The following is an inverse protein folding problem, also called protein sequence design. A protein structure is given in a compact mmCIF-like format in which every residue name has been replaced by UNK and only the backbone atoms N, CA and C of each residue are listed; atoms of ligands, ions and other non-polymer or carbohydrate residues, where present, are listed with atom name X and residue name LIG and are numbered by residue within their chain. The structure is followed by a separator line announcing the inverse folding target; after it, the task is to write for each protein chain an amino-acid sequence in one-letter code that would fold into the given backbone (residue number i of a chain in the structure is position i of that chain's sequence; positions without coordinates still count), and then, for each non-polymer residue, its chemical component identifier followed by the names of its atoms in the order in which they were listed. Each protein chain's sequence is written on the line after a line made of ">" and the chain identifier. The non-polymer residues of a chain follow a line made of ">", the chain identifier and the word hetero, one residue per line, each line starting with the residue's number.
data_IF_883983224176
#
_entry.id   IF_883983224176
#
_cell.length_a   1.000
_cell.length_b   1.000
_cell.length_c   1.000
_cell.angle_alpha   90.00
_cell.angle_beta   90.00
_cell.angle_gamma   90.00
#
_symmetry.space_group_name_H-M   'P 1'
#
loop_
_entity.id
_entity.type
_entity.pdbx_description
1 polymer ?
#
# COMPACT_ATOMS: atom_id res chain seq x y z
N UNK A 1 10.67 -27.28 -71.45
CA UNK A 1 9.97 -27.90 -72.15
C UNK A 1 7.98 -28.60 -71.02
N UNK A 2 7.19 -27.99 -71.82
CA UNK A 2 5.89 -27.97 -71.51
C UNK A 2 5.43 -27.88 -70.57
N UNK A 3 4.24 -26.70 -70.23
CA UNK A 3 2.78 -26.52 -70.03
C UNK A 3 2.19 -27.62 -70.92
N UNK A 4 0.95 -27.35 -70.94
CA UNK A 4 -0.35 -26.61 -70.12
C UNK A 4 -1.47 -27.30 -69.35
N UNK A 5 -2.55 -26.68 -68.49
CA UNK A 5 -3.70 -25.65 -69.42
C UNK A 5 -4.75 -25.89 -68.26
N UNK A 6 -5.62 -25.16 -67.69
CA UNK A 6 -6.73 -24.85 -68.08
C UNK A 6 -7.48 -24.56 -67.38
N UNK A 7 -8.43 -24.06 -67.19
CA UNK A 7 -9.88 -23.41 -66.97
C UNK A 7 -10.77 -24.17 -66.01
N UNK A 8 -11.52 -23.22 -65.28
CA UNK A 8 -12.44 -22.04 -65.25
C UNK A 8 -13.74 -22.82 -64.80
N UNK A 9 -13.97 -22.47 -63.61
CA UNK A 9 -16.22 -21.93 -64.31
C UNK A 9 -16.22 -21.36 -62.57
N UNK A 10 -16.78 -20.18 -62.64
CA UNK A 10 -17.97 -19.42 -62.48
C UNK A 10 -18.67 -19.34 -60.55
N UNK A 11 -18.53 -18.89 -60.22
CA UNK A 11 -19.09 -17.77 -59.57
C UNK A 11 -20.43 -18.19 -59.57
N UNK A 12 -20.91 -18.62 -58.02
CA UNK A 12 -22.28 -18.52 -57.69
C UNK A 12 -22.19 -17.49 -56.10
N UNK A 13 -22.91 -16.21 -56.54
CA UNK A 13 -22.86 -15.56 -55.17
C UNK A 13 -24.86 -15.73 -54.35
N UNK A 14 -24.08 -16.41 -53.45
CA UNK A 14 -25.84 -16.63 -52.60
C UNK A 14 -25.31 -15.55 -51.30
N UNK A 15 -26.29 -14.20 -51.11
CA UNK A 15 -26.93 -13.99 -50.18
C UNK A 15 -26.43 -15.08 -48.83
N UNK A 16 -25.92 -14.59 -47.93
CA UNK A 16 -26.35 -15.35 -46.35
C UNK A 16 -26.66 -14.28 -45.05
N UNK A 17 -27.70 -13.92 -44.91
CA UNK A 17 -28.31 -13.39 -43.94
C UNK A 17 -27.25 -13.30 -42.66
N UNK A 18 -26.94 -12.42 -41.84
CA UNK A 18 -26.34 -12.29 -40.90
C UNK A 18 -27.24 -13.12 -39.61
N UNK A 19 -26.49 -13.69 -39.36
CA UNK A 19 -26.74 -14.53 -38.06
C UNK A 19 -26.20 -13.76 -36.63
N UNK A 20 -26.60 -13.50 -35.94
CA UNK A 20 -25.92 -12.50 -34.55
C UNK A 20 -25.08 -13.27 -34.25
N UNK A 21 -24.46 -12.52 -34.12
CA UNK A 21 -22.96 -13.07 -33.41
C UNK A 21 -23.53 -13.22 -31.68
N UNK A 22 -23.36 -14.24 -31.13
CA UNK A 22 -23.40 -14.61 -29.89
C UNK A 22 -21.59 -13.82 -29.31
N UNK A 23 -21.87 -13.19 -28.39
CA UNK A 23 -20.16 -13.42 -27.53
C UNK A 23 -20.48 -14.07 -26.75
N UNK A 24 -20.09 -15.68 -27.09
CA UNK A 24 -19.58 -16.43 -25.74
C UNK A 24 -18.02 -15.62 -25.75
N UNK A 25 -17.97 -15.14 -24.62
CA UNK A 25 -16.65 -15.53 -23.88
C UNK A 25 -16.20 -16.91 -23.50
N UNK A 26 -15.52 -17.32 -24.37
CA UNK A 26 -15.25 -18.69 -23.74
C UNK A 26 -14.22 -18.77 -22.24
N UNK A 27 -14.76 -19.19 -21.85
CA UNK A 27 -14.31 -19.19 -19.91
C UNK A 27 -13.09 -20.54 -20.33
N UNK A 28 -11.58 -19.66 -20.68
CA UNK A 28 -10.85 -20.74 -20.40
C UNK A 28 -10.93 -21.31 -19.22
N UNK A 29 -11.39 -22.97 -19.09
CA UNK A 29 -11.05 -23.81 -18.09
C UNK A 29 -9.63 -23.96 -18.01
N UNK A 30 -8.58 -23.79 -16.63
CA UNK A 30 -7.54 -23.93 -16.42
C UNK A 30 -7.34 -25.51 -16.56
N UNK A 31 -6.82 -25.65 -17.62
CA UNK A 31 -6.02 -27.53 -18.07
C UNK A 31 -5.60 -27.94 -16.51
N UNK A 32 -5.87 -28.91 -15.96
CA UNK A 32 -5.49 -29.57 -14.94
C UNK A 32 -4.17 -30.27 -15.24
N UNK A 33 -3.21 -30.12 -15.31
CA UNK A 33 -1.88 -30.30 -15.86
C UNK A 33 -1.16 -31.62 -15.51
N UNK A 34 -1.94 -32.63 -14.21
CA UNK A 34 -1.30 -33.37 -13.05
C UNK A 34 -2.67 -34.31 -12.96
N UNK A 35 -4.06 -34.20 -13.21
CA UNK A 35 -4.78 -35.00 -13.25
C UNK A 35 -5.00 -35.26 -11.23
N UNK A 36 -4.23 -34.11 -10.46
CA UNK A 36 -4.59 -33.51 -8.88
C UNK A 36 -6.16 -32.73 -9.20
N UNK A 37 -6.82 -33.51 -7.92
CA UNK A 37 -8.11 -32.97 -7.47
C UNK A 37 -7.90 -31.42 -6.94
N UNK A 38 -8.73 -30.29 -7.36
CA UNK A 38 -8.13 -29.22 -6.90
C UNK A 38 -8.67 -29.06 -5.52
N UNK A 39 -8.10 -28.26 -4.20
CA UNK A 39 -8.74 -27.84 -2.70
C UNK A 39 -10.08 -27.91 -3.07
N UNK A 40 -10.38 -28.66 -2.30
CA UNK A 40 -11.96 -28.32 -2.09
C UNK A 40 -12.50 -29.49 -0.78
N UNK A 41 -13.70 -29.10 -0.20
CA UNK A 41 -14.34 -29.30 0.87
C UNK A 41 -15.53 -29.32 0.77
N UNK A 42 -16.03 -30.89 -0.10
CA UNK A 42 -17.59 -29.75 -0.35
C UNK A 42 -18.63 -30.39 1.15
N UNK A 43 -18.40 -31.64 1.64
CA UNK A 43 -18.89 -31.96 3.17
C UNK A 43 -19.06 -30.77 4.45
N UNK A 44 -17.85 -29.97 4.37
CA UNK A 44 -17.89 -28.67 5.26
C UNK A 44 -18.80 -27.96 4.27
N UNK A 45 -18.67 -27.23 3.19
CA UNK A 45 -19.80 -26.62 2.55
C UNK A 45 -20.98 -26.84 2.65
N UNK A 46 -21.50 -28.20 2.33
CA UNK A 46 -22.97 -28.63 2.75
C UNK A 46 -23.19 -27.82 4.53
N UNK A 47 -22.39 -28.39 5.09
CA UNK A 47 -22.43 -28.05 6.96
C UNK A 47 -22.69 -26.37 7.20
N UNK A 48 -21.65 -25.53 6.59
CA UNK A 48 -22.10 -24.79 6.52
C UNK A 48 -22.99 -23.97 6.29
N UNK A 49 -23.55 -24.17 5.13
CA UNK A 49 -24.92 -23.88 4.36
C UNK A 49 -26.05 -24.33 4.78
N UNK A 50 -25.86 -25.74 5.91
CA UNK A 50 -27.00 -26.12 6.38
C UNK A 50 -27.24 -25.59 7.79
N UNK A 51 -26.18 -25.17 8.58
CA UNK A 51 -26.26 -24.27 9.89
C UNK A 51 -26.58 -22.84 9.53
N UNK A 52 -26.21 -22.30 8.40
CA UNK A 52 -26.43 -21.01 7.65
C UNK A 52 -28.11 -21.02 8.24
N UNK A 53 -28.86 -21.69 7.71
CA UNK A 53 -30.01 -22.04 7.22
C UNK A 53 -30.95 -22.37 8.76
N UNK A 54 -30.21 -22.34 9.67
CA UNK A 54 -31.25 -23.52 10.83
C UNK A 54 -30.99 -22.23 11.96
N UNK A 55 -29.41 -21.64 12.48
CA UNK A 55 -29.09 -21.00 13.38
C UNK A 55 -29.16 -19.24 12.90
N UNK A 56 -29.99 -18.71 13.43
CA UNK A 56 -30.13 -17.29 13.33
C UNK A 56 -29.02 -16.24 13.28
N UNK A 57 -28.27 -16.70 14.34
CA UNK A 57 -26.52 -15.69 14.31
C UNK A 57 -25.55 -16.15 13.43
N UNK A 58 -25.84 -17.69 12.25
CA UNK A 58 -24.11 -18.34 12.03
C UNK A 58 -23.78 -17.40 11.13
N UNK A 59 -25.04 -16.16 9.88
CA UNK A 59 -24.66 -15.33 9.06
C UNK A 59 -23.17 -14.59 9.28
N UNK A 60 -23.56 -13.99 10.93
CA UNK A 60 -22.48 -13.13 11.10
C UNK A 60 -20.84 -13.45 11.62
N UNK A 61 -21.15 -14.49 11.96
CA UNK A 61 -19.81 -15.50 11.91
C UNK A 61 -18.75 -16.02 10.78
N UNK A 62 -19.76 -15.95 9.72
CA UNK A 62 -19.04 -16.41 8.38
C UNK A 62 -18.44 -14.88 7.63
N UNK A 63 -19.96 -14.41 7.49
CA UNK A 63 -19.95 -13.56 6.86
C UNK A 63 -18.49 -12.37 6.50
N UNK A 64 -18.02 -12.62 7.22
CA UNK A 64 -16.07 -11.39 7.09
C UNK A 64 -15.32 -13.28 6.50
N UNK A 65 -15.45 -14.22 6.76
CA UNK A 65 -14.49 -15.48 6.35
C UNK A 65 -14.87 -15.67 4.72
N UNK A 66 -16.27 -16.11 4.26
CA UNK A 66 -16.45 -16.67 3.07
C UNK A 66 -17.60 -15.46 2.23
N UNK A 67 -16.75 -15.33 1.63
CA UNK A 67 -17.79 -15.23 -0.36
C UNK A 67 -18.32 -16.30 -0.84
N UNK A 68 -18.94 -15.73 -2.09
CA UNK A 68 -20.05 -17.14 -2.65
C UNK A 68 -18.39 -17.84 -3.65
N UNK A 69 -17.96 -16.81 -4.13
CA UNK A 69 -16.44 -17.41 -4.73
C UNK A 69 -15.85 -18.82 -3.78
N UNK A 70 -15.88 -18.56 -1.90
CA UNK A 70 -15.01 -19.26 -1.41
C UNK A 70 -15.49 -20.33 -1.83
N UNK A 71 -17.18 -21.11 -2.03
CA UNK A 71 -17.33 -22.43 -2.64
C UNK A 71 -17.00 -23.35 -3.46
N UNK A 72 -16.23 -24.30 -3.58
CA UNK A 72 -16.27 -24.83 -4.91
C UNK A 72 -17.02 -25.65 -6.04
N UNK A 73 -18.08 -26.22 -5.19
CA UNK A 73 -19.34 -26.09 -5.85
C UNK A 73 -20.11 -25.00 -6.48
N UNK A 74 -20.28 -24.80 -7.81
CA UNK A 74 -21.35 -23.76 -8.01
C UNK A 74 -22.56 -23.28 -7.39
N UNK A 75 -23.30 -24.74 -7.07
CA UNK A 75 -24.84 -24.56 -6.35
C UNK A 75 -24.63 -24.05 -5.08
N UNK A 76 -23.23 -23.99 -4.26
CA UNK A 76 -23.06 -23.87 -3.11
C UNK A 76 -22.84 -22.61 -3.25
N UNK A 77 -22.08 -21.83 -4.16
CA UNK A 77 -21.79 -20.53 -4.68
C UNK A 77 -23.10 -19.57 -4.65
N UNK A 78 -24.22 -20.23 -5.64
CA UNK A 78 -25.68 -19.99 -5.53
C UNK A 78 -26.45 -19.72 -4.07
N UNK A 79 -26.35 -20.43 -3.30
CA UNK A 79 -27.29 -20.93 -2.29
C UNK A 79 -26.58 -20.01 -1.35
N UNK A 80 -25.00 -19.82 -0.98
CA UNK A 80 -24.62 -18.52 -0.25
C UNK A 80 -24.67 -17.00 -0.69
N UNK A 81 -24.79 -17.08 -2.18
CA UNK A 81 -24.95 -15.62 -2.56
C UNK A 81 -26.61 -14.98 -2.19
N UNK A 82 -27.76 -16.34 -2.12
CA UNK A 82 -29.18 -15.93 -2.18
C UNK A 82 -29.03 -15.41 -0.62
N UNK A 83 -28.33 -16.42 0.40
CA UNK A 83 -28.26 -16.47 2.11
C UNK A 83 -27.65 -14.91 2.15
N UNK A 84 -26.53 -14.27 1.57
CA UNK A 84 -25.66 -13.17 1.66
C UNK A 84 -26.68 -12.07 1.38
N UNK A 85 -27.90 -12.02 -0.02
CA UNK A 85 -29.26 -10.84 -0.55
C UNK A 85 -30.05 -11.05 0.61
N UNK A 86 -30.28 -11.98 1.12
CA UNK A 86 -31.25 -12.17 2.45
C UNK A 86 -30.85 -11.48 3.50
N UNK A 87 -29.65 -11.69 4.07
CA UNK A 87 -28.90 -11.33 4.75
C UNK A 87 -28.49 -9.63 4.70
N UNK A 88 -28.31 -9.06 3.79
CA UNK A 88 -28.08 -7.27 3.62
C UNK A 88 -29.19 -6.71 3.79
N UNK A 89 -30.27 -7.41 2.90
CA UNK A 89 -31.63 -6.87 3.33
C UNK A 89 -32.30 -6.87 4.28
N UNK A 90 -31.88 -7.60 5.47
CA UNK A 90 -32.55 -7.72 6.91
C UNK A 90 -33.63 -8.42 7.20
N UNK A 91 -33.66 -9.42 5.61
CA UNK A 91 -34.43 -10.64 5.47
C UNK A 91 -34.04 -11.77 6.33
N UNK A 92 -35.11 -12.46 7.36
CA UNK A 92 -34.91 -14.01 7.97
C UNK A 92 -34.02 -14.88 7.15
N UNK A 93 -33.41 -15.69 7.42
CA UNK A 93 -32.20 -16.16 6.78
C UNK A 93 -33.02 -17.69 6.89
N UNK A 94 -33.90 -18.26 6.67
CA UNK A 94 -34.08 -19.93 6.59
C UNK A 94 -34.82 -20.83 5.26
N UNK A 95 -34.79 -22.56 5.37
CA UNK A 95 -34.63 -22.85 4.64
C UNK A 95 -35.61 -22.50 3.34
N UNK A 96 -37.02 -21.62 4.32
CA UNK A 96 -38.20 -21.34 3.09
C UNK A 96 -37.88 -20.16 2.58
N UNK A 97 -37.65 -18.81 2.94
CA UNK A 97 -36.83 -17.81 2.60
C UNK A 97 -35.76 -17.82 1.61
N UNK A 98 -34.57 -18.78 1.61
CA UNK A 98 -33.69 -19.06 0.85
C UNK A 98 -34.37 -19.43 -0.39
N UNK A 99 -35.06 -20.94 -0.45
CA UNK A 99 -35.95 -21.56 -1.14
C UNK A 99 -36.62 -20.38 -2.28
N UNK A 100 -37.08 -19.48 -1.52
CA UNK A 100 -37.91 -18.32 -2.39
C UNK A 100 -37.32 -17.45 -3.38
N UNK A 101 -36.30 -17.23 -2.25
CA UNK A 101 -35.01 -15.86 -2.91
C UNK A 101 -34.45 -17.11 -4.19
N UNK A 102 -34.12 -18.13 -4.13
CA UNK A 102 -33.39 -18.90 -5.67
C UNK A 102 -34.52 -18.98 -6.54
N UNK A 103 -35.71 -19.73 -6.38
CA UNK A 103 -36.73 -19.00 -7.29
C UNK A 103 -37.13 -17.97 -7.66
N UNK A 104 -37.06 -16.80 -7.09
CA UNK A 104 -37.09 -15.63 -7.40
C UNK A 104 -35.62 -15.12 -8.76
N UNK A 105 -34.83 -15.64 -8.15
CA UNK A 105 -33.52 -15.47 -9.34
C UNK A 105 -33.40 -16.58 -10.30
N UNK A 106 -34.51 -17.52 -10.11
CA UNK A 106 -34.04 -18.45 -11.31
C UNK A 106 -33.26 -19.75 -10.98
N UNK A 107 -32.68 -19.80 -10.23
CA UNK A 107 -31.24 -20.94 -10.10
C UNK A 107 -31.96 -21.79 -9.34
N UNK A 108 -33.13 -22.20 -8.72
CA UNK A 108 -33.70 -23.36 -7.79
C UNK A 108 -33.74 -24.21 -8.24
N UNK A 109 -33.80 -24.38 -9.82
CA UNK A 109 -33.17 -25.56 -10.22
C UNK A 109 -31.91 -25.99 -10.68
N UNK A 110 -30.99 -25.06 -10.43
CA UNK A 110 -29.72 -25.50 -10.81
C UNK A 110 -28.47 -25.96 -9.62
N UNK A 111 -29.68 -25.74 -8.41
CA UNK A 111 -29.19 -26.11 -6.58
C UNK A 111 -29.55 -27.26 -6.99
N UNK A 112 -30.24 -28.02 -7.63
CA UNK A 112 -30.99 -29.26 -7.51
C UNK A 112 -32.50 -29.24 -7.05
N UNK A 113 -33.15 -27.82 -6.69
CA UNK A 113 -34.26 -28.17 -6.30
C UNK A 113 -34.63 -28.02 -4.60
N UNK A 114 -35.67 -27.94 -4.21
CA UNK A 114 -36.20 -27.70 -2.97
C UNK A 114 -35.70 -29.09 -2.35
N UNK A 115 -35.37 -30.12 -2.79
CA UNK A 115 -34.74 -31.13 -1.76
C UNK A 115 -33.98 -31.41 -1.40
N UNK A 116 -33.24 -30.46 -2.56
CA UNK A 116 -31.65 -30.53 -1.95
C UNK A 116 -31.49 -29.45 -0.91
N UNK A 117 -31.91 -28.06 -1.08
CA UNK A 117 -31.76 -27.35 0.28
C UNK A 117 -32.41 -27.89 1.38
N UNK A 118 -33.42 -28.91 1.38
CA UNK A 118 -33.76 -29.69 2.79
C UNK A 118 -33.09 -30.54 3.43
N UNK A 119 -32.63 -30.92 2.27
CA UNK A 119 -31.12 -32.10 2.43
C UNK A 119 -30.01 -31.16 3.36
N UNK A 120 -29.74 -30.12 2.88
CA UNK A 120 -28.40 -29.53 3.47
C UNK A 120 -28.60 -29.23 5.34
N UNK A 121 -29.65 -29.15 5.65
CA UNK A 121 -30.25 -28.77 7.29
C UNK A 121 -30.35 -30.15 7.69
N UNK A 122 -30.72 -30.78 7.27
CA UNK A 122 -30.56 -32.46 7.61
C UNK A 122 -29.15 -33.19 7.83
N UNK A 123 -28.00 -32.04 7.59
CA UNK A 123 -26.73 -33.02 7.66
C UNK A 123 -25.86 -32.39 8.65
N UNK A 124 -26.68 -31.04 9.25
CA UNK A 124 -26.31 -30.21 10.17
C UNK A 124 -25.84 -31.16 11.76
N UNK A 125 -24.31 -32.00 11.78
CA UNK A 125 -24.63 -32.57 13.30
C UNK A 125 -24.32 -31.34 14.61
N UNK A 126 -23.95 -29.86 14.25
CA UNK A 126 -23.64 -29.43 15.45
C UNK A 126 -23.52 -27.94 14.33
N UNK A 127 -23.65 -26.70 14.70
CA UNK A 127 -23.55 -25.69 14.62
C UNK A 127 -22.54 -25.14 15.26
N UNK A 128 -21.53 -25.50 16.27
CA UNK A 128 -20.83 -25.04 17.22
C UNK A 128 -19.32 -24.99 16.90
N UNK A 129 -19.31 -25.44 15.72
CA UNK A 129 -17.68 -25.63 14.57
C UNK A 129 -17.86 -24.49 13.66
N UNK A 130 -19.01 -23.92 13.37
CA UNK A 130 -19.12 -23.17 11.88
C UNK A 130 -17.94 -22.08 11.64
N UNK A 131 -17.28 -21.25 12.54
CA UNK A 131 -16.50 -20.74 11.79
C UNK A 131 -15.11 -21.33 11.50
N UNK A 132 -14.43 -22.43 12.55
CA UNK A 132 -13.83 -23.41 11.96
C UNK A 132 -14.10 -23.71 10.49
N UNK A 133 -15.12 -24.41 10.52
CA UNK A 133 -15.65 -25.22 9.21
C UNK A 133 -15.33 -23.79 7.80
N UNK A 134 -15.58 -22.84 8.20
CA UNK A 134 -15.35 -21.73 7.63
C UNK A 134 -14.23 -21.15 6.89
N UNK A 135 -13.33 -21.37 7.96
CA UNK A 135 -11.96 -20.92 8.03
C UNK A 135 -11.29 -22.16 6.84
N UNK A 136 -11.87 -23.06 7.22
CA UNK A 136 -11.03 -24.68 6.40
C UNK A 136 -11.62 -24.36 4.82
N UNK A 137 -12.64 -23.62 4.58
CA UNK A 137 -13.76 -23.57 3.04
C UNK A 137 -12.30 -22.67 2.23
N UNK A 138 -12.58 -21.16 3.46
CA UNK A 138 -11.58 -19.84 2.88
C UNK A 138 -10.21 -20.12 2.60
N UNK A 139 -9.78 -21.51 2.86
CA UNK A 139 -7.87 -21.54 2.89
C UNK A 139 -8.13 -22.37 1.68
N UNK A 140 -9.28 -23.25 1.53
CA UNK A 140 -9.31 -24.29 -0.03
C UNK A 140 -9.37 -23.34 -0.99
N UNK A 141 -10.43 -22.52 -0.74
CA UNK A 141 -10.55 -21.55 -1.69
C UNK A 141 -9.08 -20.44 -2.07
N UNK A 142 -8.46 -20.00 -1.17
CA UNK A 142 -7.41 -19.85 -0.98
C UNK A 142 -6.24 -20.33 -1.92
N UNK A 143 -6.21 -21.78 -1.50
CA UNK A 143 -5.12 -22.39 -2.51
C UNK A 143 -5.89 -22.44 -3.70
N UNK A 144 -7.10 -22.65 -4.48
CA UNK A 144 -7.31 -22.72 -5.30
C UNK A 144 -6.92 -21.40 -6.24
N UNK A 145 -7.13 -20.05 -5.42
CA UNK A 145 -7.30 -19.06 -6.47
C UNK A 145 -5.38 -19.02 -6.43
N UNK A 146 -4.29 -19.51 -5.49
CA UNK A 146 -2.78 -19.52 -6.03
C UNK A 146 -2.74 -20.44 -6.63
N UNK A 147 -3.34 -21.67 -7.16
CA UNK A 147 -3.20 -22.64 -8.14
C UNK A 147 -3.46 -22.02 -9.29
N UNK A 148 -4.90 -21.44 -9.55
CA UNK A 148 -5.41 -20.48 -11.07
C UNK A 148 -4.55 -18.90 -11.25
N UNK A 149 -3.56 -18.79 -10.59
CA UNK A 149 -2.72 -17.64 -10.49
C UNK A 149 -1.55 -17.89 -11.06
N UNK A 150 -0.86 -19.20 -10.55
CA UNK A 150 0.11 -19.95 -11.03
C UNK A 150 0.11 -20.21 -12.67
N UNK A 151 -1.29 -21.22 -13.08
CA UNK A 151 -0.88 -21.57 -14.33
C UNK A 151 -1.17 -20.17 -15.21
N UNK A 152 -1.58 -19.27 -14.52
CA UNK A 152 -1.80 -18.31 -15.86
C UNK A 152 -0.47 -17.47 -15.72
N UNK A 153 0.33 -17.09 -15.13
CA UNK A 153 1.66 -16.76 -14.68
C UNK A 153 2.54 -17.69 -15.27
N UNK A 154 2.29 -19.35 -15.17
CA UNK A 154 3.06 -19.94 -16.08
C UNK A 154 2.63 -19.90 -18.13
N UNK A 155 1.35 -20.39 -18.15
CA UNK A 155 0.82 -19.72 -19.19
C UNK A 155 1.37 -18.46 -20.06
N UNK A 156 1.66 -17.32 -19.53
CA UNK A 156 2.37 -16.41 -19.72
C UNK A 156 3.72 -15.98 -20.03
N UNK A 157 4.10 -16.90 -19.29
CA UNK A 157 5.63 -17.29 -19.51
C UNK A 157 6.01 -17.83 -20.49
N UNK A 158 5.41 -18.60 -21.42
CA UNK A 158 5.25 -18.92 -22.24
C UNK A 158 5.25 -18.28 -23.73
N UNK A 159 4.53 -17.45 -23.43
CA UNK A 159 4.29 -15.91 -24.63
C UNK A 159 5.49 -15.50 -24.83
N UNK A 160 6.61 -15.23 -25.74
CA UNK A 160 7.69 -14.82 -26.08
C UNK A 160 7.29 -13.36 -26.68
N UNK A 161 6.21 -13.34 -26.91
CA UNK A 161 5.62 -11.52 -27.40
C UNK A 161 5.75 -10.78 -25.95
N UNK A 162 5.63 -11.19 -24.74
CA UNK A 162 5.35 -10.29 -23.56
C UNK A 162 6.90 -10.08 -22.81
N UNK A 163 7.01 -8.82 -22.30
CA UNK A 163 8.07 -8.35 -21.71
C UNK A 163 8.27 -9.36 -20.48
N UNK A 164 9.15 -9.65 -19.91
CA UNK A 164 9.02 -10.77 -18.36
C UNK A 164 9.38 -9.85 -17.82
N UNK A 165 10.00 -8.46 -17.67
CA UNK A 165 9.66 -7.06 -16.72
C UNK A 165 8.40 -7.32 -16.18
N UNK A 166 7.75 -6.64 -17.19
CA UNK A 166 6.04 -6.40 -16.99
C UNK A 166 5.20 -7.79 -16.63
N UNK A 167 5.65 -8.79 -17.06
CA UNK A 167 4.72 -10.22 -16.07
C UNK A 167 4.73 -10.41 -14.98
N UNK A 168 6.51 -10.09 -14.37
CA UNK A 168 6.66 -10.01 -13.30
C UNK A 168 6.17 -9.10 -12.56
N UNK A 169 6.09 -7.66 -12.91
CA UNK A 169 4.97 -7.10 -12.07
C UNK A 169 3.67 -7.44 -12.16
N UNK A 170 2.78 -7.52 -12.93
CA UNK A 170 2.02 -8.49 -12.94
C UNK A 170 1.58 -9.20 -11.94
N UNK A 171 2.50 -9.79 -11.66
CA UNK A 171 2.48 -11.38 -10.94
C UNK A 171 2.69 -10.79 -9.46
N UNK A 172 3.87 -9.46 -9.24
CA UNK A 172 3.68 -9.27 -8.63
C UNK A 172 2.24 -8.83 -7.15
N UNK A 173 1.61 -7.78 -8.18
CA UNK A 173 0.61 -6.45 -8.19
C UNK A 173 -0.98 -7.90 -7.99
N UNK A 174 -1.15 -8.95 -8.59
CA UNK A 174 -2.05 -10.28 -8.12
C UNK A 174 -1.59 -10.77 -7.27
N UNK A 175 -0.13 -11.47 -6.95
CA UNK A 175 -0.34 -11.83 -5.44
C UNK A 175 -0.61 -11.36 -4.28
N UNK A 176 -0.20 -9.72 -4.15
CA UNK A 176 -0.48 -9.22 -3.28
C UNK A 176 -1.48 -9.18 -3.40
N UNK A 177 -2.79 -8.72 -4.46
CA UNK A 177 -3.98 -8.35 -3.80
C UNK A 177 -4.28 -9.69 -3.29
N UNK A 178 -4.38 -11.11 -3.72
CA UNK A 178 -4.77 -12.23 -2.67
C UNK A 178 -4.05 -12.43 -1.59
N UNK A 179 -3.06 -11.77 -1.33
CA UNK A 179 -2.57 -11.83 0.06
C UNK A 179 -3.48 -10.44 1.19
N UNK A 180 -3.26 -9.35 0.32
CA UNK A 180 -4.99 -8.00 1.12
C UNK A 180 -5.91 -8.89 1.74
N UNK A 181 -6.42 -9.73 0.59
CA UNK A 181 -7.53 -10.23 0.93
C UNK A 181 -8.00 -11.31 2.13
N UNK A 182 -6.84 -11.99 2.20
CA UNK A 182 -6.57 -12.97 3.63
C UNK A 182 -6.38 -12.41 4.66
N UNK A 183 -5.80 -10.38 4.51
CA UNK A 183 -5.45 -9.89 5.77
C UNK A 183 -6.29 -9.47 6.93
N UNK A 184 -7.40 -10.53 7.21
CA UNK A 184 -8.55 -9.64 8.24
C UNK A 184 -7.62 -10.04 9.17
N UNK A 185 -8.39 -8.09 9.58
CA UNK A 185 -7.57 -7.83 11.28
C UNK A 185 -8.27 -8.81 12.02
N UNK A 186 -8.24 -9.44 12.99
CA UNK A 186 -9.22 -9.87 14.11
C UNK A 186 -9.13 -8.92 15.39
N UNK A 187 -10.31 -8.38 15.71
CA UNK A 187 -10.84 -7.56 16.33
C UNK A 187 -9.64 -7.69 17.81
N UNK A 188 -8.92 -6.97 18.35
CA UNK A 188 -8.69 -7.56 19.71
C UNK A 188 -9.01 -6.71 20.90
N UNK A 189 -9.54 -7.71 21.89
CA UNK A 189 -9.60 -7.46 22.98
C UNK A 189 -9.50 -5.67 23.72
N UNK A 190 -9.82 -5.06 24.37
CA UNK A 190 -9.26 -3.83 24.80
C UNK A 190 -8.54 -3.94 25.70
N UNK A 191 -8.25 -5.04 26.98
CA UNK A 191 -7.53 -5.20 27.88
C UNK A 191 -6.03 -5.12 27.60
N UNK A 192 -6.03 -6.13 27.18
CA UNK A 192 -4.23 -6.14 26.36
C UNK A 192 -3.94 -5.17 25.62
N UNK A 193 -4.86 -4.07 25.26
CA UNK A 193 -4.20 -2.99 24.60
C UNK A 193 -4.34 -1.86 25.47
N UNK A 194 -5.00 -1.68 26.95
CA UNK A 194 -4.59 -1.04 27.69
C UNK A 194 -3.52 -0.86 28.40
N UNK A 195 -2.71 -2.32 28.68
CA UNK A 195 -1.97 -2.33 29.46
C UNK A 195 -0.66 -2.08 28.59
N UNK A 196 -0.43 -2.42 27.42
CA UNK A 196 0.33 -1.73 26.02
C UNK A 196 0.40 -0.42 26.34
N UNK A 197 -0.78 0.37 26.47
CA UNK A 197 -0.95 1.65 26.51
C UNK A 197 -0.13 2.28 27.46
N UNK A 198 -0.46 1.98 28.71
CA UNK A 198 -0.11 2.47 30.37
C UNK A 198 1.58 1.85 30.26
N UNK A 199 2.14 1.40 29.77
CA UNK A 199 3.48 1.10 29.37
C UNK A 199 4.12 1.72 28.71
N UNK A 200 3.61 2.27 28.00
CA UNK A 200 4.11 3.75 26.84
C UNK A 200 3.90 4.84 27.80
N UNK A 201 3.05 4.62 28.38
CA UNK A 201 3.01 6.24 28.74
C UNK A 201 4.30 6.14 30.21
N UNK A 202 4.11 5.23 30.69
CA UNK A 202 5.35 5.14 31.79
C UNK A 202 6.86 4.99 31.10
N UNK A 203 7.15 4.74 30.11
CA UNK A 203 8.03 4.67 29.59
C UNK A 203 8.42 6.58 29.49
N UNK A 204 7.27 6.85 28.35
CA UNK A 204 7.18 8.19 28.07
C UNK A 204 7.40 9.33 29.80
N UNK A 205 6.94 9.28 30.58
CA UNK A 205 7.31 9.68 31.38
C UNK A 205 8.42 9.43 32.45
N UNK A 206 9.21 8.23 32.24
CA UNK A 206 10.40 8.44 32.94
C UNK A 206 11.45 8.95 32.10
N UNK A 207 11.33 9.36 30.52
CA UNK A 207 12.02 10.21 29.51
C UNK A 207 12.05 11.91 30.30
N UNK A 208 13.63 12.16 30.25
CA UNK A 208 13.70 13.87 30.68
C UNK A 208 13.42 14.77 29.85
N UNK A 209 13.22 14.02 28.50
CA UNK A 209 13.57 15.04 27.16
C UNK A 209 11.72 15.36 26.90
N UNK A 210 10.82 14.37 27.52
CA UNK A 210 9.25 14.33 27.66
C UNK A 210 8.79 14.35 25.85
N UNK A 211 9.43 13.26 24.89
CA UNK A 211 9.47 12.62 23.77
C UNK A 211 8.27 11.33 24.00
N UNK A 212 7.50 10.97 23.22
CA UNK A 212 6.90 9.97 23.19
C UNK A 212 7.54 9.08 22.22
N UNK A 213 8.15 9.75 21.13
CA UNK A 213 8.24 9.39 20.10
C UNK A 213 9.79 9.14 19.64
N UNK A 214 10.51 9.64 17.78
CA UNK A 214 11.85 9.10 17.60
C UNK A 214 12.17 10.48 17.37
N UNK A 215 13.27 11.20 18.38
CA UNK A 215 13.76 12.37 17.83
C UNK A 215 14.06 12.73 16.93
N UNK A 216 13.73 14.19 16.04
CA UNK A 216 13.83 14.84 14.61
C UNK A 216 15.23 15.18 14.61
N UNK A 217 15.64 15.44 16.03
CA UNK A 217 17.19 16.43 16.34
C UNK A 217 16.66 18.00 16.34
N UNK A 218 15.65 18.40 15.82
CA UNK A 218 15.34 20.02 15.47
C UNK A 218 14.27 19.88 16.89
N UNK A 219 15.02 20.67 17.82
CA UNK A 219 14.22 20.44 18.85
C UNK A 219 13.14 21.38 18.94
N UNK A 220 12.48 22.57 18.35
CA UNK A 220 11.38 22.90 18.22
C UNK A 220 10.28 21.90 17.39
N UNK A 221 10.59 21.49 16.58
CA UNK A 221 9.77 20.57 15.95
C UNK A 221 9.09 19.24 17.14
N UNK A 222 10.95 18.49 17.22
CA UNK A 222 10.73 17.92 18.59
C UNK A 222 9.50 18.34 19.70
N UNK A 223 9.44 19.01 20.06
CA UNK A 223 8.74 20.01 21.20
C UNK A 223 6.79 19.90 20.78
N UNK A 224 6.69 20.42 19.89
CA UNK A 224 5.76 20.33 18.47
C UNK A 224 5.05 19.27 18.28
N UNK A 225 5.93 18.23 18.29
CA UNK A 225 5.46 16.88 17.57
C UNK A 225 5.32 15.95 18.86
N UNK A 226 6.23 15.96 19.78
CA UNK A 226 6.55 15.07 20.93
C UNK A 226 7.37 13.99 20.04
N UNK A 227 8.50 14.31 19.02
CA UNK A 227 9.05 13.30 18.33
C UNK A 227 8.27 12.41 16.98
N UNK A 228 8.59 11.82 16.21
CA UNK A 228 7.74 10.60 15.22
C UNK A 228 7.16 9.73 15.97
N UNK A 229 6.16 9.36 16.01
CA UNK A 229 5.24 8.58 16.36
C UNK A 229 5.39 7.51 15.57
N UNK A 230 5.44 6.29 16.34
CA UNK A 230 5.20 4.82 15.42
C UNK A 230 3.81 4.74 15.07
N UNK A 231 4.12 4.22 13.29
CA UNK A 231 3.00 3.89 12.78
C UNK A 231 2.25 4.88 12.10
N UNK A 232 3.04 5.80 12.26
CA UNK A 232 2.40 7.27 11.13
C UNK A 232 3.07 7.39 9.61
N UNK A 233 2.32 7.97 9.06
CA UNK A 233 2.55 8.20 7.60
C UNK A 233 2.93 10.26 7.74
N UNK A 234 4.31 10.43 7.52
CA UNK A 234 4.77 11.77 7.45
C UNK A 234 4.99 12.31 6.10
N UNK A 235 3.59 13.38 5.56
CA UNK A 235 4.37 13.78 4.67
C UNK A 235 5.31 15.11 4.90
N UNK A 236 6.28 15.37 4.26
CA UNK A 236 7.28 17.05 4.41
C UNK A 236 6.90 17.44 2.75
N UNK A 237 6.48 17.76 2.22
CA UNK A 237 6.53 18.91 0.88
C UNK A 237 7.12 19.83 0.67
N UNK A 238 7.27 19.89 -0.65
CA UNK A 238 7.83 21.90 -0.70
C UNK A 238 7.90 22.14 -2.35
N UNK A 239 8.15 23.25 -3.10
CA UNK A 239 8.46 23.15 -4.32
C UNK A 239 9.73 22.58 -4.66
N UNK A 240 10.42 22.45 -5.77
CA UNK A 240 11.80 22.32 -5.90
C UNK A 240 12.73 23.49 -5.34
N UNK A 241 14.01 22.72 -5.14
CA UNK A 241 15.00 23.79 -4.73
C UNK A 241 14.32 24.58 -3.27
N UNK A 242 13.68 24.34 -2.52
CA UNK A 242 13.22 24.28 -0.98
C UNK A 242 14.36 23.85 0.13
N UNK A 243 15.04 23.09 -0.08
CA UNK A 243 15.93 22.18 0.39
C UNK A 243 14.75 20.81 1.32
N UNK A 244 14.25 20.15 0.61
CA UNK A 244 13.26 18.94 1.33
C UNK A 244 14.73 17.68 1.82
N UNK A 245 14.99 17.35 0.42
CA UNK A 245 16.27 16.68 0.55
C UNK A 245 17.09 17.11 1.67
N UNK A 246 17.80 18.20 1.66
CA UNK A 246 18.77 18.80 2.64
C UNK A 246 18.31 18.55 4.34
N UNK A 247 16.60 19.02 4.25
CA UNK A 247 16.19 18.41 5.49
C UNK A 247 16.01 17.34 6.19
N UNK A 248 15.84 16.76 5.58
CA UNK A 248 15.52 15.37 5.87
C UNK A 248 16.76 14.32 6.19
N UNK A 249 17.63 14.48 5.36
CA UNK A 249 19.25 14.11 5.56
C UNK A 249 20.11 14.74 6.37
N UNK A 250 19.67 15.91 7.18
CA UNK A 250 19.41 16.35 8.15
C UNK A 250 19.37 16.14 9.54
N UNK A 251 18.19 15.34 9.09
CA UNK A 251 17.36 14.68 9.95
C UNK A 251 18.01 13.44 10.25
N UNK A 252 18.14 12.94 9.06
CA UNK A 252 18.71 11.15 9.26
C UNK A 252 20.31 11.29 9.77
N UNK A 253 21.00 12.15 9.33
CA UNK A 253 22.24 12.26 10.33
C UNK A 253 22.09 12.72 11.87
N UNK A 254 20.81 13.65 12.16
CA UNK A 254 20.61 13.45 13.66
C UNK A 254 20.38 12.23 14.21
N UNK A 255 19.29 11.44 13.25
CA UNK A 255 18.83 10.38 14.23
C UNK A 255 19.61 9.54 14.13
N UNK A 256 20.71 9.19 12.73
CA UNK A 256 21.76 7.94 12.82
C UNK A 256 23.04 8.26 13.82
N UNK A 257 23.59 9.26 14.04
CA UNK A 257 24.50 9.91 14.47
C UNK A 257 24.78 9.94 15.79
N UNK A 258 23.72 11.44 15.98
CA UNK A 258 23.59 11.82 17.64
C UNK A 258 22.65 10.73 18.54
N UNK A 259 22.18 10.28 17.67
CA UNK A 259 20.83 9.04 18.53
C UNK A 259 21.17 7.77 18.22
N UNK A 260 21.81 7.03 17.59
CA UNK A 260 22.28 6.28 17.73
C UNK A 260 21.30 5.22 17.31
N UNK A 261 20.05 5.77 16.66
CA UNK A 261 18.64 4.85 16.04
C UNK A 261 18.98 4.69 14.46
N UNK A 262 19.22 3.38 14.38
CA UNK A 262 18.64 3.17 12.82
C UNK A 262 17.55 3.55 11.55
N UNK A 263 18.19 3.97 10.76
CA UNK A 263 17.57 5.11 9.50
C UNK A 263 17.70 4.32 8.24
N UNK A 264 16.63 4.00 7.64
CA UNK A 264 16.54 3.67 6.18
C UNK A 264 16.19 5.01 5.30
N UNK A 265 17.09 5.52 4.10
CA UNK A 265 16.51 6.39 3.02
C UNK A 265 16.54 5.89 1.88
N UNK A 266 15.54 5.96 1.03
CA UNK A 266 15.47 5.30 0.01
C UNK A 266 15.43 6.79 -0.84
N UNK A 267 16.46 6.63 -2.33
CA UNK A 267 16.17 7.75 -2.93
C UNK A 267 16.20 7.44 -4.17
N UNK A 268 14.76 8.07 -4.85
CA UNK A 268 14.43 7.56 -6.48
C UNK A 268 14.80 9.03 -7.65
N UNK A 269 15.63 9.75 -6.73
CA UNK A 269 15.81 10.88 -7.59
C UNK A 269 17.62 10.92 -7.49
N UNK A 270 18.05 10.65 -6.46
CA UNK A 270 19.74 10.71 -6.35
C UNK A 270 20.49 9.49 -5.95
N UNK A 271 21.32 9.66 -6.49
CA UNK A 271 22.57 8.18 -6.19
C UNK A 271 23.06 7.67 -4.90
N UNK A 272 23.34 7.06 -4.48
CA UNK A 272 23.92 7.25 -3.11
C UNK A 272 25.32 7.71 -2.80
N UNK A 273 25.96 7.76 -3.99
CA UNK A 273 27.20 8.26 -3.88
C UNK A 273 26.65 10.19 -3.89
N UNK A 274 26.14 10.71 -4.32
CA UNK A 274 25.61 12.26 -4.37
C UNK A 274 24.62 12.13 -3.03
N UNK A 275 24.26 11.31 -2.13
CA UNK A 275 23.62 11.47 -1.03
C UNK A 275 24.54 11.89 0.11
N UNK A 276 25.50 10.93 0.26
CA UNK A 276 26.38 10.78 0.69
C UNK A 276 27.50 11.67 0.60
N UNK A 277 27.60 12.65 -0.52
CA UNK A 277 28.02 13.76 -0.28
C UNK A 277 27.72 14.99 -0.12
N UNK A 278 26.37 14.85 0.48
CA UNK A 278 25.36 15.86 0.96
C UNK A 278 25.51 15.46 2.50
N UNK A 279 25.36 14.57 2.72
CA UNK A 279 25.94 14.28 4.21
C UNK A 279 26.93 14.74 4.60
N UNK A 280 28.17 14.59 4.00
CA UNK A 280 29.73 14.35 4.20
C UNK A 280 29.94 16.31 3.84
N UNK A 281 29.02 16.78 3.44
CA UNK A 281 29.36 18.35 3.52
C UNK A 281 28.37 19.07 4.36
N UNK A 282 27.16 18.32 4.84
CA UNK A 282 26.64 18.82 6.06
C UNK A 282 27.06 18.18 7.39
N UNK A 283 28.10 16.97 7.64
CA UNK A 283 28.59 16.55 8.99
C UNK A 283 30.09 17.50 8.92
N UNK A 284 30.57 17.55 7.83
CA UNK A 284 32.06 18.26 7.91
C UNK A 284 31.89 19.75 7.77
N UNK A 285 30.77 20.60 7.64
CA UNK A 285 30.36 21.84 7.50
C UNK A 285 31.28 22.56 6.28
N UNK A 286 31.73 21.57 5.19
CA UNK A 286 32.43 22.07 4.46
C UNK A 286 31.71 22.45 2.99
N UNK A 287 31.82 23.65 2.32
CA UNK A 287 31.74 23.85 1.12
C UNK A 287 31.20 22.79 0.01
N UNK A 288 30.35 22.81 -0.77
CA UNK A 288 29.71 21.25 -1.75
C UNK A 288 30.74 21.44 -2.79
N UNK A 289 31.45 23.02 -3.06
CA UNK A 289 32.04 23.02 -4.43
C UNK A 289 33.37 22.37 -4.33
N UNK A 290 33.82 23.11 -2.75
CA UNK A 290 35.27 21.82 -2.42
C UNK A 290 35.01 21.09 -2.47
N UNK A 291 34.42 20.27 -2.08
CA UNK A 291 34.29 18.75 -1.92
C UNK A 291 34.31 18.06 -3.45
N UNK A 292 33.14 18.78 -4.18
CA UNK A 292 33.09 18.26 -5.33
C UNK A 292 34.52 18.50 -6.78
N UNK A 293 35.20 19.67 -5.98
CA UNK A 293 36.44 20.07 -6.81
C UNK A 293 37.87 19.06 -6.51
N UNK A 294 37.79 18.63 -5.30
CA UNK A 294 38.68 18.03 -4.56
C UNK A 294 39.58 19.20 -4.19
N UNK A 295 39.24 20.46 -4.29
CA UNK A 295 40.13 21.50 -3.67
C UNK A 295 40.07 21.84 -2.30
N UNK A 296 40.30 21.04 -1.53
CA UNK A 296 41.00 21.09 0.13
C UNK A 296 41.78 21.70 0.79
N UNK A 297 41.86 22.91 1.64
CA UNK A 297 43.04 22.99 2.41
C UNK A 297 43.61 21.60 3.25
N UNK A 298 44.48 21.44 3.92
CA UNK A 298 45.42 20.60 4.75
C UNK A 298 44.05 20.11 5.63
N UNK A 299 43.58 21.49 6.27
CA UNK A 299 43.12 21.34 7.72
C UNK A 299 41.58 21.02 7.23
N UNK A 300 41.13 21.37 6.60
CA UNK A 300 39.59 20.88 5.91
C UNK A 300 39.99 19.21 5.46
N UNK A 301 40.80 18.66 5.11
CA UNK A 301 41.43 17.19 4.92
C UNK A 301 40.98 16.58 6.05
N UNK A 302 41.73 17.04 7.40
CA UNK A 302 41.99 16.92 8.41
C UNK A 302 40.39 16.89 9.22
N UNK A 303 40.01 17.83 9.26
CA UNK A 303 38.26 18.24 9.67
C UNK A 303 37.46 16.49 8.87
N UNK A 304 37.90 16.91 7.79
CA UNK A 304 37.02 15.28 6.69
C UNK A 304 36.98 14.23 7.84
N UNK A 305 38.47 13.92 7.59
CA UNK A 305 39.19 12.62 7.92
C UNK A 305 38.37 12.15 10.15
N UNK A 306 38.37 13.45 10.50
CA UNK A 306 38.12 13.43 11.75
C UNK A 306 36.38 13.05 11.77
N UNK A 307 35.68 14.27 11.23
CA UNK A 307 34.25 13.66 11.30
C UNK A 307 33.64 12.74 10.62
N UNK A 308 34.21 12.08 9.48
CA UNK A 308 34.09 11.02 8.86
C UNK A 308 33.90 9.90 9.52
N UNK A 309 34.42 9.32 10.70
CA UNK A 309 34.69 8.17 11.56
C UNK A 309 33.05 8.29 12.59
N UNK A 310 32.64 9.37 12.67
CA UNK A 310 30.96 9.76 13.04
C UNK A 310 29.87 8.96 12.33
N UNK A 311 30.15 9.28 11.03
CA UNK A 311 29.14 8.97 10.07
C UNK A 311 29.74 7.17 9.78
N UNK A 312 30.80 7.16 9.48
CA UNK A 312 31.04 5.30 9.04
C UNK A 312 30.37 4.63 10.17
N UNK A 313 30.41 4.98 11.57
CA UNK A 313 29.65 4.21 12.37
C UNK A 313 28.59 4.48 12.63
N UNK A 314 27.33 5.43 11.57
CA UNK A 314 26.63 5.62 12.00
C UNK A 314 25.63 4.44 11.37
N UNK A 315 24.59 3.89 12.41
CA UNK A 315 23.31 2.91 11.64
C UNK A 315 22.43 3.68 10.10
N UNK A 316 23.31 4.24 9.04
CA UNK A 316 21.94 4.99 8.31
C UNK A 316 21.96 3.79 7.21
N UNK A 317 21.20 3.28 6.40
CA UNK A 317 21.40 2.82 5.40
C UNK A 317 20.25 3.43 4.34
N UNK A 318 21.11 3.41 3.08
CA UNK A 318 20.66 4.16 1.93
C UNK A 318 20.27 3.36 0.48
N UNK A 319 19.39 3.16 0.05
CA UNK A 319 18.48 2.55 -1.51
C UNK A 319 18.95 3.38 -2.53
N UNK A 320 19.31 3.36 -3.29
CA UNK A 320 19.07 4.24 -4.72
C UNK A 320 18.64 3.70 -5.98
N UNK A 321 17.51 2.67 -5.19
CA UNK A 321 16.90 1.94 -6.88
C UNK A 321 16.12 2.75 -7.49
N UNK A 322 15.91 3.13 -8.65
CA UNK A 322 15.08 3.94 -9.50
C UNK A 322 14.16 3.12 -9.54
N UNK A 323 12.68 4.06 -9.49
CA UNK A 323 12.04 3.52 -9.82
C UNK A 323 10.88 2.23 -9.16
N UNK A 324 10.99 2.66 -7.61
CA UNK A 324 10.99 1.71 -7.10
C UNK A 324 9.50 1.22 -6.61
N UNK A 325 9.26 0.07 -6.39
CA UNK A 325 7.58 -0.06 -6.68
C UNK A 325 7.33 -0.64 -5.02
N UNK A 326 6.18 -0.50 -4.99
CA UNK A 326 5.27 -0.51 -3.38
C UNK A 326 5.76 -1.68 -2.78
N UNK A 327 5.54 -2.95 -3.54
CA UNK A 327 6.06 -4.28 -2.91
C UNK A 327 7.49 -4.46 -2.88
N UNK A 328 8.19 -3.97 -3.98
CA UNK A 328 9.99 -3.77 -3.79
C UNK A 328 10.36 -2.86 -2.18
N UNK A 329 9.51 -1.88 -2.38
CA UNK A 329 9.96 -1.28 -1.07
C UNK A 329 9.43 -2.09 0.59
N UNK A 330 8.44 -2.68 0.49
CA UNK A 330 8.20 -3.40 1.58
C UNK A 330 8.66 -4.37 1.69
N UNK A 331 9.05 -5.33 0.78
CA UNK A 331 10.40 -6.62 1.22
C UNK A 331 11.57 -5.97 1.48
N UNK A 332 11.66 -4.63 1.22
CA UNK A 332 13.82 -4.11 1.36
C UNK A 332 12.91 -3.70 2.69
N UNK A 333 11.77 -2.79 3.05
CA UNK A 333 11.57 -2.22 4.29
C UNK A 333 11.47 -3.63 5.27
N UNK A 334 11.13 -5.04 5.44
CA UNK A 334 10.56 -5.67 6.16
C UNK A 334 11.78 -6.61 6.51
N UNK A 335 13.04 -6.43 5.62
CA UNK A 335 14.07 -6.94 5.82
C UNK A 335 15.01 -5.99 6.72
N UNK A 336 15.33 -4.83 6.02
CA UNK A 336 16.15 -3.89 7.05
C UNK A 336 15.48 -3.85 8.77
N UNK A 337 14.10 -3.74 8.58
CA UNK A 337 13.81 -3.56 9.72
C UNK A 337 13.82 -4.56 11.02
N UNK A 338 13.97 -5.99 10.23
CA UNK A 338 14.33 -7.23 10.83
C UNK A 338 15.43 -7.67 11.54
N UNK A 339 16.01 -6.81 10.18
CA UNK A 339 17.94 -7.09 9.83
C UNK A 339 18.56 -6.64 11.10
N UNK A 340 18.47 -5.32 10.91
CA UNK A 340 19.33 -4.10 10.83
C UNK A 340 18.74 -3.27 12.05
N UNK A 341 17.51 -3.71 12.96
CA UNK A 341 16.61 -2.73 13.40
C UNK A 341 15.92 -1.27 13.16
N UNK A 342 15.92 -1.23 12.07
CA UNK A 342 15.37 -0.06 11.38
C UNK A 342 14.35 0.98 11.86
N UNK A 343 14.74 1.99 12.20
CA UNK A 343 13.34 2.52 13.51
C UNK A 343 12.35 3.89 12.61
N UNK A 344 13.00 4.01 11.62
CA UNK A 344 12.54 5.22 10.84
C UNK A 344 13.18 4.65 9.20
N UNK A 345 11.86 5.69 7.94
CA UNK A 345 12.41 5.14 6.89
C UNK A 345 11.43 6.28 6.41
N UNK A 346 12.73 7.04 5.52
CA UNK A 346 12.60 8.24 4.69
C UNK A 346 12.22 7.93 3.24
N UNK A 347 11.74 8.40 2.36
CA UNK A 347 11.44 8.25 1.17
C UNK A 347 11.57 9.54 0.28
N UNK A 348 12.41 9.79 -0.92
CA UNK A 348 12.79 11.00 -1.47
C UNK A 348 12.44 10.75 -3.23
N UNK A 349 11.43 10.87 -4.19
CA UNK A 349 10.02 11.53 -2.83
C UNK A 349 9.16 10.53 -3.95
N UNK A 350 7.55 10.20 -3.32
CA UNK A 350 7.04 9.39 -3.62
C UNK A 350 6.39 9.47 -4.91
N UNK A 351 6.52 10.69 -5.58
CA UNK A 351 5.78 10.73 -7.33
C UNK A 351 6.67 9.98 -8.03
N UNK A 352 8.24 9.49 -7.71
CA UNK A 352 8.72 8.46 -8.71
C UNK A 352 8.11 7.42 -8.10
N UNK A 353 7.73 6.97 -7.67
CA UNK A 353 7.34 5.45 -7.14
C UNK A 353 6.65 4.54 -8.05
N UNK A 354 6.34 3.70 -7.86
CA UNK A 354 5.17 2.92 -8.88
C UNK A 354 4.14 1.73 -8.28
N UNK A 355 3.31 2.35 -8.72
CA UNK A 355 2.81 1.02 -8.04
C UNK A 355 2.33 -0.12 -9.42
N UNK A 356 3.34 -0.85 -9.62
CA UNK A 356 3.48 -1.21 -10.61
C UNK A 356 2.38 -3.11 -10.16
N UNK A 357 2.19 -3.41 -11.65
CA UNK A 357 0.87 -4.40 -11.44
C UNK A 357 -0.41 -4.42 -11.70
N UNK A 358 -0.59 -3.20 -11.64
CA UNK A 358 -2.10 -2.77 -11.21
C UNK A 358 -1.86 -1.23 -12.61
N UNK A 359 -3.90 -1.30 -13.19
CA UNK A 359 -4.28 -0.38 -14.26
C UNK A 359 -4.57 0.50 -13.56
N UNK A 360 -4.01 1.68 -14.01
CA UNK A 360 -4.69 3.09 -13.22
C UNK A 360 -5.41 3.98 -14.50
N UNK A 361 -6.44 4.50 -14.08
CA UNK A 361 -6.50 5.77 -15.12
C UNK A 361 -6.03 6.37 -15.32
N UNK A 362 -5.84 6.91 -13.78
CA UNK A 362 -4.94 8.57 -13.78
C UNK A 362 -3.93 8.32 -12.70
N UNK A 363 -2.88 9.08 -12.81
CA UNK A 363 -1.74 9.11 -11.72
C UNK A 363 -1.92 9.53 -10.42
N UNK A 364 -3.34 10.24 -10.13
CA UNK A 364 -3.15 10.92 -8.86
C UNK A 364 -4.27 9.31 -7.96
N UNK A 365 -5.15 8.37 -8.94
CA UNK A 365 -5.18 6.73 -8.75
C UNK A 365 -3.91 6.28 -8.03
N UNK A 366 -3.01 5.96 -8.92
CA UNK A 366 -1.90 5.74 -8.66
C UNK A 366 -1.26 6.18 -7.11
N UNK A 367 -1.30 7.37 -7.39
CA UNK A 367 -0.29 8.43 -6.27
C UNK A 367 -1.09 7.49 -4.76
N UNK A 368 -2.76 7.97 -5.00
CA UNK A 368 -3.61 7.70 -3.80
C UNK A 368 -3.19 5.99 -3.29
N UNK A 369 -2.86 4.95 -4.17
CA UNK A 369 -2.79 3.77 -3.89
C UNK A 369 -1.77 3.71 -3.00
N UNK A 370 -0.76 4.39 -3.61
CA UNK A 370 0.94 4.46 -3.02
C UNK A 370 0.64 5.04 -2.29
N UNK A 371 0.15 6.00 -1.38
CA UNK A 371 0.43 7.26 -0.15
C UNK A 371 -0.41 6.14 1.38
N UNK A 372 -2.12 5.24 0.49
CA UNK A 372 -2.68 3.99 1.04
C UNK A 372 -1.79 2.87 1.33
N UNK A 373 -0.91 2.26 0.75
CA UNK A 373 0.36 1.10 0.82
C UNK A 373 0.95 1.53 2.14
N UNK A 374 1.64 2.94 1.72
CA UNK A 374 2.98 2.94 2.67
C UNK A 374 2.31 3.43 4.31
N UNK A 375 0.95 4.39 4.36
CA UNK A 375 0.08 4.31 5.61
C UNK A 375 0.02 2.52 5.95
N UNK A 376 -0.39 1.66 5.45
CA UNK A 376 -0.46 0.63 5.53
C UNK A 376 1.02 -0.14 6.32
N UNK A 377 1.80 0.10 4.91
CA UNK A 377 3.52 -0.16 5.63
C UNK A 377 3.93 0.35 7.03
N UNK A 378 3.37 1.45 7.88
CA UNK A 378 3.83 2.05 8.25
C UNK A 378 3.48 1.10 9.56
N UNK A 379 2.00 0.99 9.72
CA UNK A 379 1.15 0.78 10.46
C UNK A 379 1.60 -0.93 11.17
N UNK A 380 1.95 -1.83 9.55
CA UNK A 380 2.98 -3.13 9.54
C UNK A 380 4.06 -3.70 10.58
N UNK A 381 4.74 -2.24 10.17
CA UNK A 381 5.94 -2.32 10.39
C UNK A 381 6.37 -1.61 11.81
N UNK A 382 5.09 -0.79 12.56
CA UNK A 382 4.73 -0.15 13.41
C UNK A 382 6.55 1.03 13.60
N UNK A 383 6.57 1.63 12.55
CA UNK A 383 7.65 2.58 12.87
C UNK A 383 7.18 3.88 11.71
N UNK A 384 7.60 5.25 12.20
CA UNK A 384 7.21 6.35 11.09
C UNK A 384 7.49 6.30 9.74
N UNK A 385 7.11 6.13 8.78
CA UNK A 385 7.45 6.84 7.45
C UNK A 385 7.02 7.80 7.05
N UNK A 386 8.64 8.65 6.69
CA UNK A 386 8.52 9.86 5.90
C UNK A 386 8.72 10.28 4.69
N UNK A 387 7.89 10.20 3.96
CA UNK A 387 7.51 10.54 2.51
C UNK A 387 7.24 11.88 1.93
N UNK A 388 8.61 12.27 1.09
CA UNK A 388 8.48 13.81 0.39
C UNK A 388 8.04 13.58 -0.94
N UNK A 389 7.20 14.74 -0.67
CA UNK A 389 6.47 14.60 -1.83
C UNK A 389 6.88 16.16 -2.29
N UNK A 390 6.16 16.33 -3.84
CA UNK A 390 6.30 18.01 -4.33
C UNK A 390 4.72 18.72 -4.30
N UNK A 391 5.30 20.12 -4.65
CA UNK A 391 3.94 21.10 -4.36
C UNK A 391 3.45 21.03 -5.87
N UNK A 392 2.30 21.56 -5.98
CA UNK A 392 1.35 21.86 -7.56
C UNK A 392 2.36 23.42 -7.55
N UNK A 393 2.59 24.23 -8.78
CA UNK A 393 2.86 25.11 -9.25
C UNK A 393 2.24 26.03 -9.30
N UNK A 394 0.86 25.73 -8.59
CA UNK A 394 -0.11 27.22 -8.50
C UNK A 394 0.11 28.19 -6.93
N UNK A 395 1.14 27.96 -6.12
CA UNK A 395 1.76 28.37 -5.05
C UNK A 395 2.30 29.28 -5.63
N UNK A 396 3.62 29.34 -6.55
CA UNK A 396 4.05 30.72 -7.48
C UNK A 396 3.07 31.77 -7.66
N UNK A 397 1.74 31.57 -8.22
CA UNK A 397 0.92 31.94 -9.09
C UNK A 397 0.02 33.18 -8.12
N UNK A 398 0.04 32.67 -6.13
CA UNK A 398 -0.45 33.67 -5.53
C UNK A 398 0.18 35.14 -5.16
N UNK A 399 -0.51 35.69 -4.85
CA UNK A 399 -0.12 36.99 -4.60
C UNK A 399 0.18 37.40 -3.31
N UNK A 400 1.19 38.12 -2.83
CA UNK A 400 1.41 38.51 -1.24
C UNK A 400 2.31 37.64 -0.72
N UNK A 401 2.80 37.67 1.03
CA UNK A 401 3.41 37.04 1.79
C UNK A 401 2.96 35.62 1.89
N UNK A 402 1.79 36.09 2.35
CA UNK A 402 0.57 35.17 3.37
C UNK A 402 0.34 33.85 1.62
N UNK A 403 -0.03 34.65 0.90
CA UNK A 403 -0.25 33.62 -0.43
C UNK A 403 0.40 32.81 -1.32
N UNK A 404 1.93 33.16 -0.47
CA UNK A 404 3.38 32.33 -1.12
C UNK A 404 3.34 31.23 -0.24
N UNK A 405 2.67 31.25 1.36
CA UNK A 405 2.90 30.14 2.12
C UNK A 405 1.78 28.83 1.84
N UNK A 406 2.76 27.52 1.78
CA UNK A 406 2.07 26.49 1.18
C UNK A 406 0.70 26.16 2.26
N UNK A 407 -0.42 25.60 1.73
CA UNK A 407 -1.34 24.62 2.30
C UNK A 407 -1.95 23.88 1.00
N UNK A 408 -2.37 23.08 2.56
CA UNK A 408 -3.01 21.45 2.43
C UNK A 408 -3.78 21.30 0.90
N UNK A 409 -4.11 21.88 0.56
CA UNK A 409 -4.37 22.74 -1.14
C UNK A 409 -3.71 22.38 -2.24
N UNK A 410 -2.53 22.62 -2.17
CA UNK A 410 -1.41 22.43 -3.03
C UNK A 410 -0.89 21.13 -3.08
N UNK A 411 -1.56 20.12 -2.13
CA UNK A 411 -0.85 18.80 -2.55
C UNK A 411 -2.13 18.40 -3.30
N UNK A 412 -3.16 18.82 -4.04
CA UNK A 412 -4.30 18.81 -4.79
C UNK A 412 -4.06 17.85 -5.73
N UNK A 413 -3.02 17.01 -6.89
CA UNK A 413 -2.40 16.37 -7.16
C UNK A 413 -2.78 14.61 -6.99
N UNK A 414 -2.78 14.70 -5.12
CA UNK A 414 -3.06 13.98 -4.41
C UNK A 414 -3.71 14.22 -3.54
N UNK A 415 -4.94 14.40 -3.54
CA UNK A 415 -6.37 14.71 -2.24
C UNK A 415 -6.32 13.45 -1.34
N UNK A 416 -5.83 12.47 -1.70
CA UNK A 416 -6.00 10.78 -0.86
C UNK A 416 -4.35 11.48 0.14
N UNK A 417 -3.54 11.45 -0.28
CA UNK A 417 -2.37 11.84 0.64
C UNK A 417 -2.14 12.35 1.88
N UNK A 418 -3.23 13.78 1.33
CA UNK A 418 -3.67 14.35 2.51
C UNK A 418 -4.68 13.03 3.45
N UNK A 419 -5.60 12.95 3.06
CA UNK A 419 -6.47 12.64 3.80
C UNK A 419 -5.52 10.75 4.62
N UNK A 420 -4.30 9.96 3.92
CA UNK A 420 -3.86 9.16 4.51
C UNK A 420 -3.01 9.38 5.45
N UNK A 421 -1.97 10.71 5.35
CA UNK A 421 -1.56 11.32 6.20
C UNK A 421 -1.39 11.45 7.43
N UNK A 422 -0.83 11.32 8.37
CA UNK A 422 -1.23 11.57 9.69
C UNK A 422 -0.63 12.76 10.46
N UNK A 423 0.31 13.40 9.64
CA UNK A 423 1.50 14.54 9.53
C UNK A 423 1.70 15.01 8.33
N UNK A 424 1.17 16.29 8.02
CA UNK A 424 1.58 17.28 7.10
C UNK A 424 2.09 18.19 7.27
N UNK A 425 3.12 18.26 6.44
CA UNK A 425 4.53 19.38 7.20
C UNK A 425 5.32 19.90 5.57
N UNK A 426 4.98 21.39 5.75
CA UNK A 426 5.78 21.92 4.65
C UNK A 426 6.81 23.30 5.05
N UNK A 427 7.85 22.73 3.82
CA UNK A 427 9.48 23.22 4.19
C UNK A 427 8.93 24.82 3.19
N UNK A 428 8.47 25.71 3.25
CA UNK A 428 8.40 27.49 3.03
C UNK A 428 9.80 28.30 3.23
N UNK A 429 10.62 28.91 2.20
CA UNK A 429 11.61 29.92 1.99
C UNK A 429 11.60 30.85 1.35
N UNK A 430 10.61 32.14 1.88
CA UNK A 430 10.53 33.48 1.65
C UNK A 430 11.23 34.04 0.62
N UNK A 431 12.85 33.73 1.06
CA UNK A 431 13.92 34.22 -0.63
C UNK A 431 14.00 33.71 -1.83
N UNK A 432 13.02 32.37 -1.96
CA UNK A 432 12.86 31.71 -3.11
C UNK A 432 12.04 32.51 -3.97
N UNK A 433 11.25 33.11 -3.09
CA UNK A 433 10.10 34.83 -3.11
C UNK A 433 10.37 35.53 -3.54
N UNK A 434 11.77 36.08 -3.25
CA UNK A 434 12.56 37.40 -3.16
C UNK A 434 11.71 37.91 -2.21
N UNK A 435 10.91 37.32 -1.26
CA UNK A 435 10.77 38.39 0.17
C UNK A 435 12.08 37.94 1.05
N UNK A 436 12.29 38.97 1.17
CA UNK A 436 13.73 39.28 1.99
C UNK A 436 13.21 39.89 3.30
N UNK A 437 11.91 40.40 3.90
CA UNK A 437 11.62 41.28 5.18
C UNK A 437 10.02 40.57 5.12
N UNK A 438 9.70 40.79 6.34
CA UNK A 438 8.33 40.50 6.78
C UNK A 438 7.53 41.72 6.80
N UNK A 439 5.67 41.93 7.55
CA UNK A 439 5.51 42.94 7.78
C UNK A 439 6.27 43.58 8.90
N UNK A 440 6.77 43.38 9.81
CA UNK A 440 7.48 44.23 10.82
C UNK A 440 8.91 44.34 10.77
N UNK A 441 9.29 44.13 9.52
CA UNK A 441 10.91 44.73 8.79
C UNK A 441 11.86 43.65 9.39
N UNK A 442 11.31 42.34 9.91
CA UNK A 442 12.43 41.55 10.06
C UNK A 442 13.17 40.85 8.90
N UNK A 443 14.65 40.46 8.62
CA UNK A 443 15.18 39.61 7.45
C UNK A 443 15.06 38.43 8.19
N UNK A 444 14.65 38.20 6.46
CA UNK A 444 14.01 36.52 6.11
C UNK A 444 15.25 35.98 5.81
N UNK A 445 16.26 36.16 5.00
CA UNK A 445 16.89 36.06 4.09
C UNK A 445 17.78 34.79 4.87
N UNK A 446 18.11 33.67 4.15
CA UNK A 446 18.52 32.36 5.05
C UNK A 446 17.63 31.38 5.73
N UNK A 447 16.56 32.21 5.68
CA UNK A 447 15.59 31.68 6.74
C UNK A 447 14.80 30.36 5.84
N UNK A 448 14.03 29.33 6.84
CA UNK A 448 13.16 28.45 6.03
C UNK A 448 12.32 28.44 7.74
N UNK A 449 11.11 28.29 6.98
CA UNK A 449 9.88 27.60 7.97
C UNK A 449 9.45 26.23 7.84
N UNK A 450 9.58 25.88 8.59
CA UNK A 450 8.60 24.32 8.35
C UNK A 450 7.75 24.04 9.30
N UNK A 451 6.17 24.04 8.45
CA UNK A 451 5.00 24.62 8.64
C UNK A 451 4.11 23.20 8.63
N UNK A 452 3.64 23.06 10.10
CA UNK A 452 2.95 21.70 10.21
C UNK A 452 1.29 22.02 10.03
N UNK A 453 0.64 21.74 8.67
CA UNK A 453 -0.58 21.85 8.61
C UNK A 453 -1.55 20.82 8.55
N UNK A 454 -1.47 20.13 8.95
CA UNK A 454 -1.84 19.11 9.63
C UNK A 454 -1.33 17.86 10.65
N UNK A 455 -1.73 17.80 11.88
CA UNK A 455 -1.17 16.19 12.53
C UNK A 455 -2.41 16.25 13.41
N UNK A 456 -2.68 14.58 13.15
CA UNK A 456 -3.93 14.19 13.09
C UNK A 456 -3.80 13.95 15.07
N UNK A 457 -3.07 13.76 16.15
CA UNK A 457 -3.03 13.45 17.45
C UNK A 457 -2.76 14.90 17.96
N UNK A 458 -2.48 15.83 17.27
CA UNK A 458 -2.85 17.22 18.24
C UNK A 458 -4.08 17.59 17.79
N UNK A 459 -4.70 18.25 18.47
CA UNK A 459 -6.08 19.15 18.27
C UNK A 459 -5.35 20.83 17.78
N UNK A 460 -4.98 20.62 16.39
CA UNK A 460 -4.76 22.16 15.81
C UNK A 460 -5.72 22.68 16.01
N UNK A 461 -6.79 23.40 17.09
CA UNK A 461 -7.57 24.71 17.22
C UNK A 461 -6.39 25.69 17.17
N UNK A 462 -5.85 26.39 16.19
CA UNK A 462 -5.44 27.34 16.01
C UNK A 462 -5.86 28.45 14.63
#
# INVERSE_FOLDING_TARGET
>A
EIMPSLVGSEMCIRDRRKAPRSNSKAKIQPVNDYGRIQPQAPELEEAVLGALMIEKDAYSLVSEILRPESFYEHRHQLIYSAITDLAVNQKPVDILTVKEQLAKRGDLEEVGGPFYITQLSSKVASSAHIEYHARIIAQKALARELITFTSNVQSKAFDETLDVDDLMQEAEGRLFEISQQNMKKDYTQINPVIAEAYQLIQIAAARTDGLSGLESGFTKLDKMTSGWQRSDLIIIAARPAMGKTAFVLSMAKNIAVNYRNPVAVFSLEMSNVQLVNRLITNVCEIPSEKIKSGQLASYEWQQLDYKLKDLLDAPLYVDDTPSLSVFELRTKARRLVREHGVRIIIIDYLQLMNASGMAFGSRQEEVSTISRSLKGLAKELNIPIIALSQLNRGVESREGIDGKRPQLSDLRESGAIEQDADMVCFIHRPEYYKIFQDDRGNDLRGMAEIVIAKHRSLSLIH
#
